data_IF_224304654608
#
_entry.id   IF_224304654608
#
_cell.length_a   1.000
_cell.length_b   1.000
_cell.length_c   1.000
_cell.angle_alpha   90.00
_cell.angle_beta   90.00
_cell.angle_gamma   90.00
#
_symmetry.space_group_name_H-M   'P 1'
#
loop_
_entity.id
_entity.type
_entity.pdbx_description
1 polymer ?
#
# COMPACT_ATOMS: atom_id res chain seq x y z
N UNK A 1 7.86 2.12 -12.11
CA UNK A 1 7.22 2.16 -11.21
C UNK A 1 7.26 0.71 -10.18
N UNK A 2 6.69 0.80 -9.21
CA UNK A 2 6.90 -0.22 -8.01
C UNK A 2 6.28 -0.22 -6.89
N UNK A 3 5.88 -1.53 -5.97
CA UNK A 3 5.08 -0.70 -5.36
C UNK A 3 5.72 -0.42 -3.87
N UNK A 4 4.78 0.60 -3.37
CA UNK A 4 5.06 0.81 -2.04
C UNK A 4 4.34 0.53 -1.04
N UNK A 5 2.97 0.70 -0.77
CA UNK A 5 2.11 -0.02 -0.27
C UNK A 5 1.21 -0.85 -0.07
N UNK A 6 0.69 -1.57 0.76
CA UNK A 6 -1.30 -2.47 0.37
C UNK A 6 -1.91 -1.63 1.46
N UNK A 7 -2.92 -1.49 1.39
CA UNK A 7 -3.69 -0.97 2.15
C UNK A 7 -4.72 -2.02 3.07
N UNK A 8 -5.01 -2.19 4.00
CA UNK A 8 -6.18 -2.59 4.55
C UNK A 8 -6.98 -2.11 5.38
N UNK A 9 -8.96 -2.24 4.76
CA UNK A 9 -9.96 -2.15 5.87
C UNK A 9 -9.98 -3.28 6.36
N UNK A 10 -10.30 -3.26 7.68
CA UNK A 10 -10.37 -4.15 8.75
C UNK A 10 -11.17 -4.38 9.83
N UNK A 11 -11.87 -5.12 10.28
CA UNK A 11 -12.76 -4.95 11.31
C UNK A 11 -12.20 -4.69 12.63
N UNK A 12 -11.05 -5.53 12.97
CA UNK A 12 -10.06 -4.75 13.90
C UNK A 12 -8.50 -4.96 13.26
N UNK A 13 -8.34 -3.39 13.93
CA UNK A 13 -6.87 -3.24 13.16
C UNK A 13 -5.85 -3.84 14.37
N UNK A 14 -6.16 -3.96 15.76
CA UNK A 14 -5.37 -4.35 16.53
C UNK A 14 -4.60 -6.02 16.61
N UNK A 15 -6.18 -6.77 15.78
CA UNK A 15 -5.56 -8.03 15.89
C UNK A 15 -4.85 -8.24 14.30
N UNK A 16 -5.53 -7.33 13.51
CA UNK A 16 -5.08 -7.61 12.04
C UNK A 16 -2.86 -7.23 12.39
N UNK A 17 -2.97 -6.03 12.65
CA UNK A 17 -1.77 -5.79 13.40
C UNK A 17 -0.83 -6.71 14.30
N UNK A 18 -0.76 -7.47 14.87
CA UNK A 18 -0.62 -8.25 15.97
C UNK A 18 0.17 -9.27 15.20
N UNK A 19 -1.57 -10.22 14.38
CA UNK A 19 -0.93 -11.25 13.05
C UNK A 19 0.07 -10.48 12.49
N UNK A 20 0.37 -9.76 11.95
CA UNK A 20 0.96 -9.48 10.94
C UNK A 20 2.77 -8.89 11.28
N UNK A 21 2.61 -8.54 12.49
CA UNK A 21 3.74 -8.52 13.28
C UNK A 21 4.32 -9.95 13.76
N UNK A 22 3.19 -10.70 14.73
CA UNK A 22 3.87 -11.92 14.60
C UNK A 22 4.40 -12.89 13.86
N UNK A 23 3.58 -13.05 13.03
CA UNK A 23 3.53 -14.33 12.06
C UNK A 23 4.72 -13.39 10.68
N UNK A 24 4.60 -12.16 10.18
CA UNK A 24 5.40 -12.21 9.01
C UNK A 24 6.89 -11.02 9.86
N UNK A 25 6.33 -10.48 10.46
CA UNK A 25 7.82 -9.71 11.34
C UNK A 25 7.48 -8.67 10.95
N UNK A 26 6.54 -7.68 10.87
CA UNK A 26 6.26 -6.63 10.35
C UNK A 26 6.52 -5.58 11.72
N UNK A 27 7.17 -4.73 11.86
CA UNK A 27 7.37 -3.58 12.55
C UNK A 27 6.28 -2.37 12.90
N UNK A 28 5.85 -1.85 13.45
CA UNK A 28 5.01 -0.12 13.91
C UNK A 28 6.23 0.28 13.40
N UNK A 29 5.58 1.18 11.85
CA UNK A 29 6.44 2.52 11.74
C UNK A 29 5.77 4.57 12.46
N UNK A 30 4.33 3.86 12.07
CA UNK A 30 3.90 5.24 12.82
C UNK A 30 1.85 4.38 12.58
N UNK A 31 1.32 5.52 14.43
CA UNK A 31 -0.24 5.30 14.33
C UNK A 31 -0.35 6.55 14.03
N UNK A 32 -1.90 6.77 13.93
CA UNK A 32 -2.55 8.05 13.56
C UNK A 32 -3.94 7.53 13.87
N UNK A 33 -4.77 9.06 14.10
CA UNK A 33 -6.33 8.99 13.93
C UNK A 33 -5.97 9.81 12.96
N UNK A 34 -7.59 9.69 11.92
CA UNK A 34 -8.30 10.54 11.07
C UNK A 34 -9.68 10.75 11.45
N UNK A 35 -9.92 11.96 11.43
CA UNK A 35 -11.23 12.65 11.84
C UNK A 35 -11.83 13.30 10.96
N UNK A 36 -13.06 12.56 10.70
CA UNK A 36 -14.22 13.16 9.65
C UNK A 36 -14.86 14.11 10.43
N UNK A 37 -15.31 15.19 9.36
CA UNK A 37 -16.25 15.97 9.13
C UNK A 37 -17.56 15.74 10.32
N UNK A 38 -17.85 14.52 9.85
CA UNK A 38 -19.43 14.23 10.54
C UNK A 38 -19.16 13.35 11.97
N UNK A 39 -17.75 14.11 13.01
CA UNK A 39 -17.01 13.32 13.70
C UNK A 39 -16.67 12.16 14.35
N UNK A 40 -17.07 11.03 13.19
CA UNK A 40 -16.43 9.70 12.83
C UNK A 40 -15.10 9.44 12.50
N UNK A 41 -14.48 8.65 13.33
CA UNK A 41 -13.23 8.46 13.31
C UNK A 41 -12.47 7.05 12.94
N UNK A 42 -11.57 6.99 11.52
CA UNK A 42 -10.53 6.29 11.87
C UNK A 42 -9.38 6.13 11.79
N UNK A 43 -9.06 4.60 12.50
CA UNK A 43 -7.72 4.37 13.61
C UNK A 43 -6.61 3.75 12.41
N UNK A 44 -5.68 4.50 12.25
CA UNK A 44 -4.59 3.98 11.32
C UNK A 44 -3.19 3.50 12.04
N UNK A 45 -2.30 2.44 11.06
CA UNK A 45 -1.09 1.89 11.30
C UNK A 45 -0.57 1.66 10.03
N UNK A 46 0.31 2.46 10.60
CA UNK A 46 1.56 2.35 8.78
C UNK A 46 2.47 0.62 9.77
N UNK A 47 2.87 -0.01 8.63
CA UNK A 47 3.95 -1.03 9.15
C UNK A 47 5.02 -0.92 7.97
N UNK A 48 6.30 -1.25 8.55
CA UNK A 48 7.55 -1.49 7.55
C UNK A 48 7.65 -2.83 7.64
N UNK A 49 8.34 -3.57 6.50
CA UNK A 49 8.98 -4.99 6.30
C UNK A 49 10.00 -5.21 7.45
N UNK A 50 10.03 -6.33 7.79
CA UNK A 50 11.67 -6.73 8.81
C UNK A 50 12.75 -6.45 7.90
N UNK A 51 12.90 -6.25 6.43
CA UNK A 51 13.72 -6.17 5.66
C UNK A 51 14.55 -4.88 5.52
N UNK A 52 12.92 -3.62 6.16
CA UNK A 52 13.71 -2.31 4.95
C UNK A 52 14.79 -2.08 5.59
N UNK A 53 16.09 -2.29 6.78
CA UNK A 53 16.58 -1.74 6.85
C UNK A 53 18.30 -2.39 6.38
N UNK A 54 17.76 -3.59 5.45
CA UNK A 54 18.93 -4.03 4.89
C UNK A 54 19.87 -3.36 3.32
N UNK A 55 20.84 -2.99 4.08
CA UNK A 55 21.45 -1.94 2.57
C UNK A 55 21.24 -0.67 3.18
N UNK A 56 20.30 -0.48 3.32
CA UNK A 56 20.18 1.28 3.28
C UNK A 56 18.71 1.52 1.84
N UNK A 57 18.89 0.20 1.06
CA UNK A 57 17.64 0.38 0.19
C UNK A 57 16.10 -0.01 0.23
N UNK A 58 15.44 0.98 0.94
CA UNK A 58 13.88 0.98 1.58
C UNK A 58 13.43 -0.14 0.85
N UNK A 59 13.00 -0.17 -0.80
CA UNK A 59 12.40 -1.27 -1.65
C UNK A 59 12.85 -2.62 -2.62
N UNK A 60 14.48 -2.36 -2.53
CA UNK A 60 15.10 -3.64 -3.28
C UNK A 60 16.39 -3.34 -2.02
N UNK A 61 16.40 -5.26 -2.28
CA UNK A 61 17.80 -5.20 -1.90
C UNK A 61 18.96 -6.06 -3.40
N UNK A 62 20.17 -5.59 -3.24
CA UNK A 62 21.01 -5.93 -4.18
C UNK A 62 21.81 -7.35 -3.11
N UNK A 63 21.34 -8.92 -3.80
CA UNK A 63 22.30 -9.67 -2.77
C UNK A 63 22.59 -10.33 -4.05
N UNK A 64 23.49 -11.67 -3.25
CA UNK A 64 23.99 -12.39 -3.88
C UNK A 64 23.72 -14.01 -4.18
N UNK A 65 22.22 -14.45 -4.29
CA UNK A 65 21.24 -15.51 -3.52
C UNK A 65 21.92 -16.65 -4.50
N UNK A 66 22.13 -17.99 -3.73
CA UNK A 66 22.11 -19.29 -4.40
C UNK A 66 21.29 -19.84 -5.02
N UNK A 67 21.38 -19.58 -6.53
CA UNK A 67 20.33 -20.19 -6.99
C UNK A 67 20.11 -21.52 -7.45
N UNK A 68 19.68 -22.51 -7.49
CA UNK A 68 19.76 -23.78 -7.60
C UNK A 68 19.47 -24.19 -9.13
N UNK A 69 20.08 -25.00 -10.04
CA UNK A 69 19.92 -25.39 -11.01
C UNK A 69 20.65 -27.11 -11.14
N UNK A 70 19.21 -27.58 -11.36
CA UNK A 70 19.10 -29.22 -11.69
C UNK A 70 20.06 -29.42 -13.02
N UNK A 71 21.17 -29.86 -12.35
CA UNK A 71 22.37 -30.44 -13.16
C UNK A 71 21.96 -32.07 -13.65
N UNK A 72 21.37 -32.86 -13.06
CA UNK A 72 21.20 -34.23 -13.29
C UNK A 72 19.90 -34.78 -13.05
N UNK A 73 19.16 -35.35 -13.18
CA UNK A 73 17.79 -36.50 -12.66
C UNK A 73 18.37 -36.21 -10.74
N UNK A 74 17.87 -35.51 -10.35
CA UNK A 74 17.38 -35.43 -8.76
C UNK A 74 19.31 -35.22 -7.96
N UNK A 75 20.11 -34.07 -9.11
CA UNK A 75 21.40 -33.47 -8.61
C UNK A 75 21.13 -32.01 -8.84
N UNK A 76 21.06 -31.20 -7.65
CA UNK A 76 21.27 -29.75 -8.11
C UNK A 76 22.64 -29.02 -7.47
N UNK A 77 23.14 -28.43 -7.95
CA UNK A 77 24.19 -27.75 -8.45
C UNK A 77 23.96 -25.92 -7.52
N UNK A 78 24.17 -25.47 -6.85
CA UNK A 78 23.71 -24.29 -6.39
C UNK A 78 25.21 -23.21 -6.81
N UNK A 79 24.82 -21.94 -7.26
CA UNK A 79 25.13 -21.08 -8.04
C UNK A 79 25.22 -20.37 -7.82
N UNK A 80 26.25 -18.99 -6.73
CA UNK A 80 25.74 -17.36 -6.46
C UNK A 80 25.54 -16.84 -7.62
N UNK A 81 24.00 -16.15 -7.72
CA UNK A 81 23.91 -15.11 -8.72
C UNK A 81 24.30 -13.94 -8.23
N UNK A 82 24.90 -13.04 -9.36
CA UNK A 82 25.46 -11.97 -9.06
C UNK A 82 24.55 -11.08 -9.70
N UNK A 83 24.49 -9.74 -8.68
CA UNK A 83 23.57 -8.60 -8.79
C UNK A 83 22.38 -8.94 -9.15
N UNK A 84 21.51 -9.76 -8.42
CA UNK A 84 20.10 -9.86 -8.73
C UNK A 84 19.58 -8.91 -7.85
N UNK A 85 18.70 -8.46 -8.39
CA UNK A 85 17.45 -7.45 -7.36
C UNK A 85 16.63 -7.68 -7.04
N UNK A 86 16.17 -7.72 -6.13
CA UNK A 86 15.06 -8.48 -4.83
C UNK A 86 14.14 -7.28 -4.94
N UNK A 87 12.85 -7.83 -4.54
CA UNK A 87 11.74 -6.33 -3.84
C UNK A 87 11.56 -7.09 -2.52
N UNK A 88 11.74 -6.04 -1.80
CA UNK A 88 11.52 -6.05 -0.48
C UNK A 88 9.73 -6.52 -0.13
N UNK A 89 9.02 -6.76 0.43
CA UNK A 89 7.82 -6.53 0.97
C UNK A 89 7.53 -5.22 1.22
N UNK A 90 6.03 -4.99 0.39
CA UNK A 90 5.86 -3.84 0.44
C UNK A 90 5.70 -3.18 2.16
N UNK A 91 5.58 -1.87 2.19
CA UNK A 91 4.98 -1.40 3.72
C UNK A 91 3.43 -1.37 4.02
N UNK A 92 2.28 -1.87 4.86
CA UNK A 92 1.38 -2.36 4.83
C UNK A 92 0.95 -1.30 5.97
N UNK A 93 -0.43 -0.63 5.21
CA UNK A 93 -1.06 0.23 5.78
C UNK A 93 -2.35 -0.82 6.29
N UNK A 94 -2.83 -0.32 7.63
CA UNK A 94 -4.29 -1.21 7.84
C UNK A 94 -5.12 0.02 8.68
N UNK A 95 -5.93 0.22 8.28
CA UNK A 95 -7.40 1.41 9.11
C UNK A 95 -8.18 0.10 9.66
N UNK A 96 -8.85 0.88 10.74
CA UNK A 96 -10.15 0.57 10.92
C UNK A 96 -11.47 1.55 11.18
N UNK A 97 -12.28 1.58 12.03
CA UNK A 97 -13.34 2.70 12.30
C UNK A 97 -14.23 1.80 12.79
N UNK A 98 -15.31 3.19 13.37
CA UNK A 98 -16.42 2.81 13.86
C UNK A 98 -17.83 2.79 13.02
N UNK A 99 -18.30 1.60 13.14
CA UNK A 99 -19.43 1.28 12.02
C UNK A 99 -20.02 2.33 11.41
N UNK A 100 -20.02 3.52 11.25
CA UNK A 100 -20.43 4.27 10.56
C UNK A 100 -19.66 5.43 10.16
N UNK A 101 -18.46 5.23 10.37
CA UNK A 101 -17.54 5.86 9.63
C UNK A 101 -17.26 5.07 8.18
N UNK A 102 -16.39 6.21 7.30
CA UNK A 102 -16.47 5.70 6.04
C UNK A 102 -15.35 4.26 5.99
N UNK A 103 -14.55 4.12 6.82
CA UNK A 103 -13.84 2.58 6.98
C UNK A 103 -14.51 1.42 7.21
N UNK A 104 -15.85 1.80 8.19
CA UNK A 104 -16.55 0.71 8.90
C UNK A 104 -17.79 0.26 7.98
N UNK A 105 -18.38 0.66 7.49
CA UNK A 105 -19.79 1.30 6.61
C UNK A 105 -18.51 0.20 4.91
N UNK A 106 -17.32 0.71 4.98
CA UNK A 106 -17.19 -0.18 4.40
C UNK A 106 -16.33 -1.74 4.38
N UNK A 107 -15.99 -1.80 5.58
CA UNK A 107 -16.06 -3.40 6.00
C UNK A 107 -17.72 -3.79 5.67
N UNK A 108 -18.13 -3.41 6.64
CA UNK A 108 -19.39 -4.31 6.54
C UNK A 108 -19.80 -4.29 5.31
N UNK A 109 -19.44 -3.73 3.90
CA UNK A 109 -20.00 -4.42 2.89
C UNK A 109 -19.50 -5.35 1.99
N UNK A 110 -18.41 -5.62 2.98
CA UNK A 110 -17.09 -6.44 2.88
C UNK A 110 -17.23 -7.55 3.70
N UNK A 111 -18.78 -8.30 3.84
CA UNK A 111 -19.14 -9.14 4.83
C UNK A 111 -18.61 -8.85 6.68
N UNK A 112 -18.46 -7.82 7.02
CA UNK A 112 -18.12 -7.74 7.87
C UNK A 112 -16.25 -7.83 8.46
N UNK A 113 -15.84 -8.27 7.57
CA UNK A 113 -14.30 -9.06 7.64
C UNK A 113 -13.43 -8.26 7.10
N UNK A 114 -13.71 -6.88 5.74
CA UNK A 114 -13.00 -6.14 5.14
C UNK A 114 -12.20 -6.53 4.06
N UNK A 115 -11.05 -6.30 3.84
CA UNK A 115 -9.53 -6.74 3.19
C UNK A 115 -8.81 -5.85 2.58
N UNK A 116 -7.89 -5.82 1.50
CA UNK A 116 -7.31 -5.32 0.44
C UNK A 116 -8.13 -4.19 -0.02
N UNK A 117 -7.74 -2.99 0.64
CA UNK A 117 -8.67 -1.93 -0.12
C UNK A 117 -7.74 -0.69 -1.26
N UNK A 118 -6.61 -0.89 -1.63
CA UNK A 118 -5.66 -0.26 -2.54
C UNK A 118 -4.55 -1.17 -2.50
N UNK A 119 -4.12 -0.98 -4.00
CA UNK A 119 -2.26 -1.26 -3.40
C UNK A 119 -1.75 0.68 -4.38
N UNK A 120 -0.62 0.40 -3.95
CA UNK A 120 0.19 2.04 -3.91
C UNK A 120 1.08 1.38 -4.92
N UNK A 121 1.71 2.21 -5.89
CA UNK A 121 2.79 2.39 -6.97
C UNK A 121 3.26 3.43 -6.90
N UNK A 122 4.69 3.32 -6.18
CA UNK A 122 5.80 4.89 -6.31
C UNK A 122 6.17 4.95 -7.83
N UNK A 123 5.79 6.18 -8.09
CA UNK A 123 6.27 6.51 -9.45
C UNK A 123 6.58 7.98 -9.54
N UNK A 124 7.94 8.15 -10.47
CA UNK A 124 8.23 9.44 -10.79
C UNK A 124 7.46 11.16 -10.81
N UNK A 125 6.34 10.48 -11.72
CA UNK A 125 6.08 11.67 -11.45
C UNK A 125 3.93 11.39 -11.59
N UNK A 126 3.15 11.62 -10.56
CA UNK A 126 1.96 11.22 -10.54
C UNK A 126 0.99 11.90 -11.21
N UNK A 127 0.93 12.95 -11.79
CA UNK A 127 0.82 13.94 -12.91
C UNK A 127 1.15 13.20 -13.83
N UNK A 128 2.05 13.31 -14.31
CA UNK A 128 2.02 12.20 -15.92
C UNK A 128 1.39 10.91 -15.77
N UNK A 129 1.60 10.38 -14.95
CA UNK A 129 0.68 9.08 -14.74
C UNK A 129 -0.50 9.24 -15.16
N UNK A 130 -0.89 9.98 -14.09
CA UNK A 130 -2.88 9.85 -13.81
C UNK A 130 -2.98 10.58 -15.30
N UNK A 131 -2.40 11.40 -16.08
CA UNK A 131 -2.78 11.86 -17.15
C UNK A 131 -2.49 10.60 -18.86
N UNK A 132 -1.34 9.65 -18.75
CA UNK A 132 -1.15 8.38 -19.29
C UNK A 132 -1.85 7.72 -19.08
N UNK A 133 -2.52 7.49 -17.99
CA UNK A 133 -3.95 6.32 -18.07
C UNK A 133 -5.06 6.80 -17.84
N UNK A 134 -5.15 8.18 -18.32
CA UNK A 134 -6.50 8.58 -18.62
C UNK A 134 -6.46 8.70 -19.98
N UNK A 135 -5.42 9.01 -21.12
CA UNK A 135 -5.29 8.95 -22.76
C UNK A 135 -5.50 7.82 -22.93
N UNK A 136 -5.22 6.85 -22.45
CA UNK A 136 -5.18 4.81 -22.64
C UNK A 136 -6.42 4.63 -22.06
N UNK A 137 -6.95 5.10 -21.13
CA UNK A 137 -8.43 4.70 -21.02
C UNK A 137 -8.20 3.70 -20.07
N UNK A 138 -7.38 3.41 -19.08
CA UNK A 138 -6.96 2.73 -18.08
C UNK A 138 -7.63 2.40 -16.81
N UNK A 139 -8.12 3.39 -16.50
CA UNK A 139 -9.15 3.93 -15.02
C UNK A 139 -9.74 5.22 -15.37
N UNK A 140 -10.36 5.29 -14.48
CA UNK A 140 -10.80 7.03 -14.49
C UNK A 140 -10.35 7.15 -12.85
N UNK A 141 -10.23 8.73 -12.18
CA UNK A 141 -9.54 8.92 -10.88
C UNK A 141 -10.82 9.39 -10.34
N UNK A 142 -10.54 9.22 -8.53
CA UNK A 142 -11.46 9.49 -8.06
C UNK A 142 -11.78 11.25 -7.65
N UNK A 143 -10.53 11.94 -8.00
CA UNK A 143 -10.09 13.28 -7.81
C UNK A 143 -9.82 13.69 -9.27
N UNK A 144 -10.13 14.96 -9.51
CA UNK A 144 -9.96 15.50 -10.76
C UNK A 144 -8.28 15.90 -11.13
N UNK A 145 -7.36 16.24 -9.87
CA UNK A 145 -6.39 16.73 -9.84
C UNK A 145 -5.57 15.19 -8.54
N UNK A 146 -4.48 15.21 -8.59
CA UNK A 146 -3.75 14.72 -7.72
C UNK A 146 -3.74 15.60 -6.09
N UNK A 147 -4.02 14.77 -5.17
CA UNK A 147 -3.41 15.52 -3.42
C UNK A 147 -2.00 15.56 -3.19
N UNK A 148 -1.68 17.03 -3.07
CA UNK A 148 -0.59 17.12 -2.24
C UNK A 148 -0.19 17.79 -1.30
N UNK A 149 0.77 17.55 -0.39
CA UNK A 149 1.05 17.87 0.70
C UNK A 149 2.86 17.85 0.46
N UNK A 150 3.41 18.53 1.70
CA UNK A 150 5.23 19.20 1.50
C UNK A 150 5.17 17.18 1.28
N UNK A 151 6.35 17.48 0.49
CA UNK A 151 7.26 15.79 -0.10
C UNK A 151 6.11 14.94 -0.47
N UNK A 152 5.25 14.96 -0.71
CA UNK A 152 4.03 13.85 -1.11
C UNK A 152 2.65 14.70 -2.13
N UNK A 153 2.68 13.51 -3.04
CA UNK A 153 1.57 13.68 -4.00
C UNK A 153 1.17 12.69 -4.31
N UNK A 154 -0.31 12.41 -4.37
CA UNK A 154 -1.18 10.80 -4.48
C UNK A 154 -2.53 11.06 -4.98
N UNK A 155 -3.06 10.39 -5.52
CA UNK A 155 -3.81 10.15 -6.20
C UNK A 155 -4.95 8.73 -6.56
N UNK A 156 -6.04 8.05 -5.86
CA UNK A 156 -6.71 6.90 -6.30
C UNK A 156 -7.58 7.30 -7.94
N UNK A 157 -6.94 5.68 -8.30
CA UNK A 157 -8.51 5.28 -9.39
C UNK A 157 -9.49 5.11 -9.07
N UNK A 158 -10.24 5.00 -9.89
CA UNK A 158 -11.71 4.44 -9.44
C UNK A 158 -11.74 2.80 -9.07
N UNK A 159 -11.83 1.87 -8.71
CA UNK A 159 -11.97 0.25 -8.86
C UNK A 159 -11.81 0.50 -10.13
N UNK A 160 -10.97 -0.97 -10.34
CA UNK A 160 -10.62 -1.31 -11.83
C UNK A 160 -11.83 -2.53 -11.83
N UNK A 161 -12.86 -2.53 -12.96
CA UNK A 161 -13.66 -3.55 -13.43
C UNK A 161 -12.90 -5.08 -13.79
N UNK A 162 -12.15 -4.59 -13.86
CA UNK A 162 -10.84 -6.03 -13.74
C UNK A 162 -10.81 -6.88 -12.65
N UNK A 163 -10.27 -5.68 -11.81
CA UNK A 163 -9.59 -6.66 -10.38
C UNK A 163 -10.54 -6.27 -9.39
N UNK A 164 -11.19 -5.44 -9.06
CA UNK A 164 -12.15 -4.67 -7.81
C UNK A 164 -11.14 -3.99 -7.23
N UNK A 165 -10.22 -3.49 -7.57
CA UNK A 165 -9.12 -3.35 -6.71
C UNK A 165 -9.01 -1.38 -7.40
N UNK A 166 -8.72 -0.54 -5.84
CA UNK A 166 -8.02 0.50 -6.32
C UNK A 166 -7.17 0.83 -6.73
N UNK A 167 -6.33 1.97 -7.87
CA UNK A 167 -4.62 1.50 -7.62
C UNK A 167 -4.43 3.02 -7.25
N UNK A 168 -3.26 2.84 -6.23
CA UNK A 168 -2.88 4.23 -6.01
C UNK A 168 -1.77 4.82 -6.66
N UNK A 169 -1.60 6.05 -6.78
CA UNK A 169 -0.39 6.66 -7.61
C UNK A 169 0.57 7.74 -6.53
N UNK A 170 1.70 7.27 -6.00
CA UNK A 170 2.60 8.33 -5.16
C UNK A 170 3.95 8.66 -5.45
N UNK A 171 4.07 9.77 -5.51
CA UNK A 171 5.41 10.35 -5.35
C UNK A 171 5.69 10.91 -4.35
N UNK A 172 6.60 10.82 -3.33
CA UNK A 172 6.98 10.59 -2.36
C UNK A 172 8.66 11.36 -2.49
N UNK A 173 9.38 12.29 -1.52
CA UNK A 173 10.41 12.89 -1.26
C UNK A 173 10.60 12.24 0.38
N UNK A 174 9.75 11.74 0.70
CA UNK A 174 10.41 11.34 2.28
C UNK A 174 9.47 10.33 2.55
N UNK A 175 9.92 9.59 3.70
CA UNK A 175 8.60 8.26 3.90
C UNK A 175 7.82 9.22 5.16
N UNK A 176 6.81 8.12 5.47
CA UNK A 176 5.51 8.39 5.84
C UNK A 176 4.68 9.20 5.22
N UNK A 177 3.43 9.29 5.99
CA UNK A 177 1.83 9.64 5.38
C UNK A 177 1.84 10.98 5.84
N UNK A 178 1.11 11.71 4.83
CA UNK A 178 0.41 13.12 5.25
C UNK A 178 -1.09 12.61 5.79
N UNK A 179 -1.52 13.46 6.64
CA UNK A 179 -2.87 13.05 7.65
C UNK A 179 -3.47 13.56 6.65
N UNK A 180 -3.72 14.91 6.48
CA UNK A 180 -4.54 15.72 4.81
C UNK A 180 -4.75 14.64 3.95
N UNK A 181 -3.77 14.16 3.24
CA UNK A 181 -4.07 13.69 2.02
C UNK A 181 -4.69 12.39 2.70
N UNK A 182 -4.43 11.68 3.50
CA UNK A 182 -4.94 10.32 3.68
C UNK A 182 -6.50 10.71 4.26
N UNK A 183 -6.92 11.37 4.57
CA UNK A 183 -8.35 11.88 5.15
C UNK A 183 -9.04 12.12 3.63
N UNK A 184 -8.18 12.97 2.72
CA UNK A 184 -9.04 13.21 1.80
C UNK A 184 -9.34 12.12 0.60
N UNK A 185 -8.06 11.69 0.80
CA UNK A 185 -8.41 9.92 -0.27
C UNK A 185 -9.21 9.06 0.91
N UNK A 186 -9.30 8.63 1.72
CA UNK A 186 -10.74 8.16 2.60
C UNK A 186 -11.91 8.75 2.16
N UNK A 187 -12.56 10.35 2.12
CA UNK A 187 -13.16 10.66 1.63
C UNK A 187 -13.25 10.67 0.04
N UNK A 188 -12.31 10.83 -0.70
CA UNK A 188 -12.88 10.62 -2.05
C UNK A 188 -13.76 8.31 -2.42
N UNK A 189 -13.14 7.88 -1.33
CA UNK A 189 -13.48 6.93 -1.45
C UNK A 189 -15.25 6.08 -0.51
N UNK A 190 -15.80 7.43 -0.71
CA UNK A 190 -17.12 7.23 0.61
C UNK A 190 -18.08 6.72 -0.35
N UNK A 191 -18.48 7.04 -1.68
CA UNK A 191 -19.53 6.36 -2.52
C UNK A 191 -18.55 4.89 -3.62
N UNK A 192 -17.73 4.40 -2.96
CA UNK A 192 -17.33 3.07 -3.23
C UNK A 192 -17.21 1.85 -2.15
#
# INVERSE_FOLDING_TARGET
>A
MRIDHLAFRVKNRKKTTKFLMDALKYKIQTEFNIKFDDGTMAECIALEPPEKQFNGVPWTTICNPVVYHQKEKNTWEGKRAENQEYHLPPEIFVSDGEPNSIVGKWVADRNGIGGLHHIAYMVDSVKETMNEWKEKGYAEFLTKEPLTCPGLTQVFTKPSELTGVIYEFIERENEGFCTENVKDLMISTKEI
#
